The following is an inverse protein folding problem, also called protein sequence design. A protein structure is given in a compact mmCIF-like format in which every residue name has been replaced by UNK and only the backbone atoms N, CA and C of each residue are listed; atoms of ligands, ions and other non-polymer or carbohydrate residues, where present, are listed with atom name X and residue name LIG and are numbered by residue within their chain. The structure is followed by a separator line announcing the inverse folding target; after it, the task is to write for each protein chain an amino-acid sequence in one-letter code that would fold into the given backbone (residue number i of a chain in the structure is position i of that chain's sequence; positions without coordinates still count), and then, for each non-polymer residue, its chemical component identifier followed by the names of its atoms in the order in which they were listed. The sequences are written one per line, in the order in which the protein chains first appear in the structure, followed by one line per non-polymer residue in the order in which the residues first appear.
data_IF_658460719736
#
_entry.id   IF_658460719736
#
_cell.length_a   1.000
_cell.length_b   1.000
_cell.length_c   1.000
_cell.angle_alpha   90.00
_cell.angle_beta   90.00
_cell.angle_gamma   90.00
#
_symmetry.space_group_name_H-M   'P 1'
#
loop_
_entity.id
_entity.type
_entity.pdbx_description
1 polymer ?
#
# COMPACT_ATOMS: atom_id res chain seq x y z
N UNK A 1 -24.52 -10.90 -4.53
CA UNK A 1 -24.66 -10.62 -5.68
C UNK A 1 -23.77 -9.72 -6.48
N UNK A 2 -23.17 -10.20 -7.83
CA UNK A 2 -22.23 -8.92 -8.40
C UNK A 2 -23.30 -9.28 -10.18
N UNK A 3 -23.75 -7.88 -10.45
CA UNK A 3 -23.95 -7.73 -12.14
C UNK A 3 -22.39 -8.16 -12.71
N UNK A 4 -22.85 -8.46 -13.81
CA UNK A 4 -21.97 -9.08 -14.79
C UNK A 4 -20.80 -7.73 -15.29
N UNK A 5 -21.18 -6.81 -15.32
CA UNK A 5 -20.62 -5.05 -15.66
C UNK A 5 -19.79 -4.75 -14.30
N UNK A 6 -20.12 -5.37 -13.12
CA UNK A 6 -19.93 -5.15 -12.27
C UNK A 6 -18.02 -5.20 -11.89
N UNK A 7 -17.55 -3.61 -11.98
CA UNK A 7 -15.57 -4.17 -11.22
C UNK A 7 -15.47 -4.21 -9.84
N UNK A 8 -14.68 -5.53 -9.33
CA UNK A 8 -14.24 -5.60 -8.41
C UNK A 8 -13.03 -6.38 -8.20
N UNK A 9 -12.65 -7.05 -7.05
CA UNK A 9 -11.31 -7.62 -6.76
C UNK A 9 -10.47 -6.02 -6.22
N UNK A 10 -9.47 -6.40 -6.83
CA UNK A 10 -8.14 -5.43 -6.63
C UNK A 10 -7.85 -5.89 -5.16
N UNK A 11 -7.51 -7.18 -4.61
CA UNK A 11 -7.16 -7.46 -3.94
C UNK A 11 -5.44 -7.62 -3.24
N UNK A 12 -5.52 -6.21 -2.71
CA UNK A 12 -3.70 -6.25 -2.75
C UNK A 12 -3.72 -4.98 -1.85
N UNK A 13 -2.47 -4.28 -1.45
CA UNK A 13 -2.24 -3.60 -0.53
C UNK A 13 -1.30 -2.43 -1.43
N UNK A 14 -1.12 -1.29 -1.42
CA UNK A 14 -0.40 -0.66 -2.04
C UNK A 14 0.01 0.68 -1.29
N UNK A 15 1.33 1.07 -0.66
CA UNK A 15 1.76 2.47 -0.56
C UNK A 15 2.59 3.51 -2.01
N UNK A 16 2.02 4.94 -2.23
CA UNK A 16 2.63 5.14 -3.14
C UNK A 16 3.28 6.73 -2.50
N UNK A 17 4.66 6.91 -2.74
CA UNK A 17 5.35 8.30 -2.21
C UNK A 17 5.92 9.07 -2.95
N UNK A 18 5.57 10.02 -3.22
CA UNK A 18 5.99 11.42 -4.21
C UNK A 18 7.43 11.89 -3.47
N UNK A 19 8.56 12.01 -3.98
CA UNK A 19 9.53 12.87 -3.57
C UNK A 19 9.60 14.06 -4.36
N UNK A 20 8.98 15.25 -3.83
CA UNK A 20 8.86 16.89 -4.36
C UNK A 20 10.71 17.46 -4.33
N UNK A 21 11.39 17.07 -3.34
CA UNK A 21 12.50 17.79 -2.79
C UNK A 21 12.98 18.54 -3.71
N UNK A 22 13.39 17.77 -5.36
CA UNK A 22 13.82 18.53 -6.89
C UNK A 22 13.04 19.72 -7.00
N UNK A 23 11.99 19.43 -6.51
CA UNK A 23 11.06 21.06 -7.11
C UNK A 23 10.85 22.14 -6.51
N UNK A 24 11.36 21.47 -5.30
CA UNK A 24 11.31 22.90 -3.84
C UNK A 24 12.82 23.12 -4.28
N UNK A 25 13.91 22.24 -4.45
CA UNK A 25 15.03 22.91 -4.79
C UNK A 25 15.18 23.85 -6.18
N UNK A 26 14.49 23.63 -7.32
CA UNK A 26 14.19 24.75 -8.27
C UNK A 26 13.46 26.22 -8.16
N UNK A 27 12.50 25.88 -7.04
CA UNK A 27 12.20 27.26 -7.00
C UNK A 27 12.80 27.52 -5.12
N UNK A 28 13.91 27.41 -4.76
CA UNK A 28 14.78 27.94 -3.85
C UNK A 28 13.84 27.46 -2.00
N UNK A 29 12.79 26.75 -2.12
CA UNK A 29 12.20 26.55 -0.85
C UNK A 29 13.12 25.62 -0.52
N UNK A 30 13.23 25.77 1.07
CA UNK A 30 13.89 24.72 2.15
C UNK A 30 12.90 24.43 3.06
N UNK A 31 13.06 22.98 3.61
CA UNK A 31 12.00 22.02 4.16
C UNK A 31 13.00 21.69 4.76
N UNK A 32 12.84 22.17 6.70
CA UNK A 32 12.89 21.63 7.83
C UNK A 32 12.46 20.70 8.89
N UNK A 33 12.40 19.58 8.93
CA UNK A 33 11.88 19.12 9.64
C UNK A 33 12.56 18.80 10.92
N UNK A 34 11.55 19.43 12.15
CA UNK A 34 12.16 19.22 13.66
C UNK A 34 10.83 17.74 14.48
N UNK A 35 11.15 16.80 14.22
CA UNK A 35 10.95 15.79 14.71
C UNK A 35 10.91 14.65 16.00
N UNK A 36 9.91 14.49 16.83
CA UNK A 36 10.14 13.94 17.72
C UNK A 36 9.86 12.26 17.92
N UNK A 37 10.43 11.24 17.45
CA UNK A 37 10.32 9.78 16.89
C UNK A 37 10.79 9.36 15.82
N UNK A 38 11.68 8.09 15.70
CA UNK A 38 11.89 8.16 14.98
C UNK A 38 11.45 7.83 13.32
N UNK A 39 10.32 7.38 13.41
CA UNK A 39 9.30 7.47 12.37
C UNK A 39 8.20 8.54 11.75
N UNK A 40 8.61 9.34 12.27
CA UNK A 40 7.87 10.85 12.29
C UNK A 40 7.40 11.47 11.22
N UNK A 41 8.22 11.19 10.15
CA UNK A 41 8.46 11.72 9.10
C UNK A 41 8.38 10.84 7.54
N UNK A 42 8.18 9.19 8.01
CA UNK A 42 7.56 8.15 7.21
C UNK A 42 6.77 8.72 6.48
N UNK A 43 6.53 8.60 5.01
CA UNK A 43 6.46 9.34 3.58
C UNK A 43 6.83 10.62 3.63
N UNK A 44 7.35 11.30 3.89
CA UNK A 44 7.52 12.87 4.39
C UNK A 44 7.72 12.91 2.75
N UNK A 45 7.46 13.70 1.73
CA UNK A 45 7.37 14.00 0.20
C UNK A 45 8.40 14.98 0.20
N UNK A 46 9.43 15.56 1.04
CA UNK A 46 10.73 16.14 1.14
C UNK A 46 11.64 15.68 1.06
N UNK A 47 11.96 14.77 1.16
CA UNK A 47 13.60 13.53 1.15
C UNK A 47 13.13 12.27 0.48
N UNK A 48 14.08 11.84 -0.07
CA UNK A 48 13.99 10.11 -0.95
C UNK A 48 13.54 8.84 0.83
N UNK A 49 12.62 8.22 0.55
CA UNK A 49 12.03 7.03 0.87
C UNK A 49 13.78 6.15 1.61
N UNK A 50 13.87 5.88 2.65
CA UNK A 50 14.92 5.56 3.24
C UNK A 50 14.72 3.93 3.40
N UNK A 51 15.96 3.44 3.78
CA UNK A 51 15.77 2.04 4.11
C UNK A 51 14.46 1.30 5.00
N UNK A 52 15.07 2.19 6.31
CA UNK A 52 14.24 1.59 7.63
C UNK A 52 12.39 2.39 7.36
N UNK A 53 12.14 3.27 6.52
CA UNK A 53 10.49 3.40 6.10
C UNK A 53 10.33 2.26 5.20
N UNK A 54 10.95 2.04 3.95
CA UNK A 54 10.81 0.86 3.20
C UNK A 54 10.23 -0.46 4.06
N UNK A 55 11.29 -0.78 4.92
CA UNK A 55 10.84 -1.91 5.72
C UNK A 55 9.99 -2.03 6.47
N UNK A 56 9.61 -0.53 7.23
CA UNK A 56 8.18 -0.91 8.09
C UNK A 56 7.24 -0.69 7.09
N UNK A 57 7.14 0.11 6.21
CA UNK A 57 6.28 -0.24 5.04
C UNK A 57 5.95 -1.14 4.55
N UNK A 58 6.89 -1.54 3.86
CA UNK A 58 6.48 -3.27 3.70
C UNK A 58 6.06 -4.06 4.49
N UNK A 59 6.67 -4.44 6.03
CA UNK A 59 5.78 -5.50 6.79
C UNK A 59 4.53 -4.86 6.94
N UNK A 60 4.25 -3.85 7.71
CA UNK A 60 2.83 -3.65 7.33
C UNK A 60 2.09 -3.72 6.27
N UNK A 61 2.71 -3.79 4.87
CA UNK A 61 1.77 -4.19 3.24
C UNK A 61 1.79 -5.36 3.79
N UNK A 62 2.62 -6.73 4.38
CA UNK A 62 2.44 -8.24 4.33
C UNK A 62 1.63 -8.61 5.19
N UNK A 63 1.81 -7.62 6.42
CA UNK A 63 0.90 -7.96 7.49
C UNK A 63 -0.93 -7.68 7.02
N UNK A 64 -1.44 -6.61 6.50
CA UNK A 64 -2.57 -6.18 5.73
C UNK A 64 -3.29 -6.64 5.05
N UNK A 65 -2.25 -7.51 3.61
CA UNK A 65 -2.78 -7.90 2.79
C UNK A 65 -2.79 -9.43 3.00
N UNK A 66 -1.79 -10.20 4.16
CA UNK A 66 -2.27 -11.39 5.25
C UNK A 66 -3.36 -11.01 5.51
N UNK A 67 -4.01 -10.22 6.21
CA UNK A 67 -5.53 -10.15 6.81
C UNK A 67 -6.53 -9.87 5.88
N UNK A 68 -6.36 -9.49 4.82
CA UNK A 68 -7.33 -9.11 3.86
C UNK A 68 -7.64 -10.50 3.06
N UNK A 69 -6.26 -11.54 2.86
CA UNK A 69 -6.51 -12.80 2.55
C UNK A 69 -7.00 -13.77 3.53
N UNK A 70 -7.41 -13.68 4.28
CA UNK A 70 -8.21 -14.35 5.58
C UNK A 70 -9.31 -14.28 5.80
N UNK A 71 -9.07 -12.75 5.49
CA UNK A 71 -11.24 -12.14 5.78
C UNK A 71 -11.68 -12.78 4.47
N UNK A 72 -11.21 -12.82 3.18
CA UNK A 72 -11.75 -13.19 1.70
C UNK A 72 -11.93 -14.70 1.98
N UNK A 73 -10.75 -15.33 2.46
CA UNK A 73 -10.93 -16.86 2.48
C UNK A 73 -12.07 -17.70 3.66
N UNK A 74 -12.54 -16.68 4.85
CA UNK A 74 -13.34 -16.85 5.81
C UNK A 74 -14.45 -16.25 5.15
N UNK A 75 -15.01 -15.56 4.36
CA UNK A 75 -16.08 -14.78 4.13
C UNK A 75 -16.10 -15.54 2.92
N UNK A 76 -15.64 -16.77 2.42
CA UNK A 76 -15.52 -17.10 0.74
C UNK A 76 -15.88 -18.97 1.03
N UNK A 77 -15.32 -18.95 2.47
CA UNK A 77 -15.31 -20.41 2.60
C UNK A 77 -14.19 -21.20 2.07
N UNK A 78 -13.50 -20.55 1.38
CA UNK A 78 -11.96 -20.91 0.36
C UNK A 78 -11.06 -21.01 1.43
N UNK A 79 -9.62 -21.64 1.13
CA UNK A 79 -8.60 -22.07 1.38
C UNK A 79 -7.92 -20.56 1.31
N UNK A 80 -7.09 -19.73 2.23
CA UNK A 80 -6.19 -18.95 1.78
C UNK A 80 -5.37 -19.11 0.91
N UNK A 81 -4.81 -20.04 0.04
CA UNK A 81 -3.73 -20.65 -0.53
C UNK A 81 -4.50 -20.33 -1.80
N UNK A 82 -6.09 -20.92 -1.84
CA UNK A 82 -6.44 -19.99 -3.33
C UNK A 82 -6.70 -18.69 -3.32
N UNK A 83 -7.38 -18.55 -2.31
CA UNK A 83 -7.28 -16.74 -2.69
C UNK A 83 -5.84 -16.10 -3.07
N UNK A 84 -4.65 -16.60 -2.55
CA UNK A 84 -3.62 -16.38 -2.81
C UNK A 84 -3.13 -16.16 -4.97
N UNK A 85 -3.73 -17.00 -4.87
CA UNK A 85 -3.60 -17.18 -6.33
C UNK A 85 -4.57 -16.46 -7.30
N UNK A 86 -5.57 -15.57 -6.47
CA UNK A 86 -6.52 -14.48 -7.16
C UNK A 86 -6.24 -13.52 -6.61
N UNK A 87 -5.69 -12.80 -5.38
CA UNK A 87 -5.04 -11.69 -5.02
C UNK A 87 -3.75 -11.10 -5.22
N UNK A 88 -3.40 -11.03 -6.28
CA UNK A 88 -2.34 -9.98 -7.17
C UNK A 88 -2.63 -8.90 -7.47
N UNK A 89 -4.32 -8.43 -6.63
CA UNK A 89 -4.41 -6.96 -7.19
C UNK A 89 -4.87 -6.26 -8.27
N UNK A 90 -4.94 -7.80 -9.18
CA UNK A 90 -6.11 -7.56 -10.43
C UNK A 90 -7.79 -7.31 -10.37
N UNK A 91 -8.05 -6.44 -11.23
CA UNK A 91 -9.69 -5.92 -11.35
C UNK A 91 -10.00 -6.85 -12.02
N UNK A 92 -11.52 -7.99 -11.83
CA UNK A 92 -12.23 -8.68 -12.10
C UNK A 92 -13.75 -7.83 -12.33
N UNK A 93 -14.00 -8.86 -13.20
CA UNK A 93 -15.74 -7.99 -13.70
C UNK A 93 -16.30 -9.14 -12.60
N UNK A 94 -17.66 -9.04 -12.95
CA UNK A 94 -18.79 -9.98 -11.75
C UNK A 94 -19.11 -10.98 -12.57
N UNK A 95 -18.78 -11.37 -13.88
CA UNK A 95 -18.70 -12.85 -14.31
C UNK A 95 -17.21 -13.59 -14.25
#
# INVERSE_FOLDING_TARGET
YASPGTLTGSIGVIWTHFNVRGLLEAVKIEETTIKAGKYKDTLSPYRPLNELDREELQAISEDTYGQFIRDVAEGRGLKEEEVRKLAEGRIYTGR
#
